data_IF_193856984606
#
_entry.id   IF_193856984606
#
_cell.length_a   1.000
_cell.length_b   1.000
_cell.length_c   1.000
_cell.angle_alpha   90.00
_cell.angle_beta   90.00
_cell.angle_gamma   90.00
#
_symmetry.space_group_name_H-M   'P 1'
#
loop_
_entity.id
_entity.type
_entity.pdbx_description
1 polymer ?
#
# COMPACT_ATOMS: atom_id res chain seq x y z
N UNK A 1 36.71 33.63 -38.78
CA UNK A 1 35.64 31.93 -39.29
C UNK A 1 35.39 31.73 -38.23
N UNK A 2 35.57 32.31 -36.40
CA UNK A 2 34.69 31.69 -35.21
C UNK A 2 33.75 32.11 -34.99
N UNK A 3 33.29 33.11 -35.49
CA UNK A 3 32.30 33.85 -34.71
C UNK A 3 30.38 32.67 -35.46
N UNK A 4 30.56 32.44 -36.41
CA UNK A 4 29.38 31.62 -37.32
C UNK A 4 29.34 30.27 -36.83
N UNK A 5 30.62 29.68 -35.52
CA UNK A 5 29.77 28.16 -34.97
C UNK A 5 29.37 28.89 -33.63
N UNK A 6 29.86 30.14 -32.97
CA UNK A 6 29.02 30.11 -31.95
C UNK A 6 27.84 30.05 -31.80
N UNK A 7 26.98 30.98 -32.68
CA UNK A 7 26.39 31.50 -33.18
C UNK A 7 24.81 30.20 -33.65
N UNK A 8 25.04 29.36 -34.15
CA UNK A 8 24.59 28.44 -35.02
C UNK A 8 24.49 27.57 -33.20
N UNK A 9 25.62 27.15 -32.40
CA UNK A 9 25.54 26.86 -31.19
C UNK A 9 23.94 26.99 -30.21
N UNK A 10 24.15 28.16 -29.85
CA UNK A 10 22.85 28.81 -29.59
C UNK A 10 21.94 28.62 -30.25
N UNK A 11 21.64 28.82 -31.42
CA UNK A 11 20.14 28.97 -31.65
C UNK A 11 20.05 27.36 -32.07
N UNK A 12 20.40 25.96 -32.13
CA UNK A 12 20.49 24.85 -31.65
C UNK A 12 20.17 24.73 -30.34
N UNK A 13 20.65 24.90 -29.23
CA UNK A 13 20.04 25.04 -28.06
C UNK A 13 19.00 25.73 -27.80
N UNK A 14 18.26 26.58 -27.86
CA UNK A 14 17.17 27.54 -27.93
C UNK A 14 16.24 26.54 -28.88
N UNK A 15 16.44 26.11 -29.77
CA UNK A 15 15.16 25.25 -30.43
C UNK A 15 15.41 24.27 -29.74
N UNK A 16 16.35 23.42 -29.46
CA UNK A 16 16.14 22.15 -28.50
C UNK A 16 15.37 22.60 -27.31
N UNK A 17 15.44 23.74 -26.63
CA UNK A 17 14.88 23.76 -25.42
C UNK A 17 13.07 24.45 -25.93
N UNK A 18 13.24 24.84 -26.99
CA UNK A 18 11.96 25.15 -27.01
C UNK A 18 10.90 24.13 -27.60
N UNK A 19 11.13 22.67 -28.43
CA UNK A 19 10.71 21.84 -28.70
C UNK A 19 10.93 21.11 -27.16
N UNK A 20 11.58 20.84 -26.42
CA UNK A 20 11.50 19.76 -25.16
C UNK A 20 10.11 20.91 -24.43
N UNK A 21 9.61 22.32 -23.97
CA UNK A 21 8.73 23.38 -23.62
C UNK A 21 7.70 22.22 -24.18
N UNK A 22 7.71 21.82 -25.54
CA UNK A 22 6.25 21.78 -26.18
C UNK A 22 6.08 20.80 -26.11
N UNK A 23 6.78 19.62 -25.80
CA UNK A 23 6.27 18.03 -25.81
C UNK A 23 6.23 17.71 -24.16
N UNK A 24 6.34 19.25 -23.13
CA UNK A 24 5.73 18.67 -22.08
C UNK A 24 4.01 18.55 -22.33
N UNK A 25 3.55 17.45 -22.41
CA UNK A 25 1.81 16.70 -22.68
C UNK A 25 1.49 17.92 -21.06
N UNK A 26 0.44 18.58 -21.37
CA UNK A 26 -0.38 19.09 -20.33
C UNK A 26 -0.50 18.12 -19.13
N UNK A 27 -0.36 18.08 -17.62
CA UNK A 27 -0.37 16.80 -16.73
C UNK A 27 -2.03 16.64 -16.81
N UNK A 28 -2.34 15.17 -17.26
CA UNK A 28 -3.40 14.65 -17.83
C UNK A 28 -4.42 15.34 -16.36
N UNK A 29 -5.32 15.96 -16.84
CA UNK A 29 -7.10 16.40 -15.72
C UNK A 29 -6.88 15.12 -14.92
N UNK A 30 -6.72 14.77 -14.06
CA UNK A 30 -7.16 13.73 -13.24
C UNK A 30 -6.38 12.78 -12.26
N UNK A 31 -4.98 12.98 -12.36
CA UNK A 31 -4.14 11.30 -12.07
C UNK A 31 -3.60 12.05 -10.27
N UNK A 32 -3.31 13.16 -10.22
CA UNK A 32 -3.24 13.79 -8.93
C UNK A 32 -4.57 13.94 -8.03
N UNK A 33 -5.29 12.64 -8.18
CA UNK A 33 -6.71 12.91 -7.51
C UNK A 33 -6.71 12.12 -6.32
N UNK A 34 -6.46 12.14 -4.92
CA UNK A 34 -6.83 11.34 -3.96
C UNK A 34 -7.05 9.96 -3.61
N UNK A 35 -8.53 10.26 -4.17
CA UNK A 35 -9.25 8.92 -4.60
C UNK A 35 -8.86 7.85 -5.45
N UNK A 36 -8.18 8.24 -6.46
CA UNK A 36 -7.77 7.64 -7.71
C UNK A 36 -6.77 6.79 -7.51
N UNK A 37 -5.26 7.26 -6.64
CA UNK A 37 -4.62 6.69 -5.75
C UNK A 37 -5.00 5.89 -4.79
N UNK A 38 -5.91 6.17 -4.20
CA UNK A 38 -6.53 5.22 -2.91
C UNK A 38 -6.51 3.47 -3.70
N UNK A 39 -7.47 4.27 -5.06
CA UNK A 39 -8.06 2.35 -5.57
C UNK A 39 -6.91 2.53 -5.90
N UNK A 40 -6.09 2.61 -6.98
CA UNK A 40 -5.12 1.88 -7.12
C UNK A 40 -4.40 1.29 -6.43
N UNK A 41 -3.92 1.67 -5.31
CA UNK A 41 -3.37 1.16 -4.27
C UNK A 41 -4.07 -0.23 -3.97
N UNK A 42 -5.27 -0.34 -3.46
CA UNK A 42 -6.73 -0.63 -3.09
C UNK A 42 -6.61 -1.98 -3.73
N UNK A 43 -6.45 -1.88 -5.10
CA UNK A 43 -6.20 -3.33 -6.12
C UNK A 43 -5.02 -4.54 -5.48
N UNK A 44 -3.95 -3.96 -4.96
CA UNK A 44 -2.78 -4.43 -4.57
C UNK A 44 -3.21 -5.33 -3.27
N UNK A 45 -3.97 -5.02 -2.16
CA UNK A 45 -4.52 -5.19 -1.33
C UNK A 45 -5.58 -6.61 -1.69
N UNK A 46 -5.68 -7.07 -3.28
CA UNK A 46 -6.84 -7.84 -3.02
C UNK A 46 -6.70 -9.45 -3.32
N UNK A 47 -4.93 -9.44 -3.50
CA UNK A 47 -4.25 -10.56 -3.60
C UNK A 47 -4.76 -11.81 -3.20
N UNK A 48 -5.06 -11.89 -1.48
CA UNK A 48 -5.02 -12.88 -1.26
C UNK A 48 -6.86 -13.46 -1.13
N UNK A 49 -7.57 -12.81 -2.17
CA UNK A 49 -8.69 -13.22 -2.26
C UNK A 49 -9.21 -13.78 -4.43
N UNK A 50 -7.68 -14.06 -4.90
CA UNK A 50 -7.26 -14.06 -5.79
C UNK A 50 -7.57 -15.26 -6.07
N UNK A 51 -8.07 -15.77 -7.33
CA UNK A 51 -8.89 -17.67 -7.96
C UNK A 51 -7.70 -18.05 -8.12
N UNK A 52 -6.16 -17.83 -8.20
CA UNK A 52 -5.30 -18.40 -8.34
C UNK A 52 -4.55 -18.99 -6.97
N UNK A 53 -4.72 -18.54 -6.13
CA UNK A 53 -4.77 -18.58 -5.00
C UNK A 53 -5.36 -19.71 -3.74
N UNK A 54 -6.29 -20.15 -4.53
CA UNK A 54 -6.97 -21.23 -4.21
C UNK A 54 -6.21 -22.50 -3.59
N UNK A 55 -5.84 -22.42 -1.97
CA UNK A 55 -5.09 -23.58 -1.27
C UNK A 55 -5.52 -25.11 -1.64
N UNK A 56 -4.56 -26.16 -2.10
CA UNK A 56 -4.65 -27.12 -1.95
C UNK A 56 -5.12 -27.66 -0.58
N UNK A 57 -5.67 -29.07 -0.26
CA UNK A 57 -6.30 -29.69 1.15
C UNK A 57 -5.27 -29.25 1.81
N UNK A 58 -4.22 -29.02 2.06
CA UNK A 58 -2.85 -29.02 2.86
C UNK A 58 -2.40 -27.32 2.99
N UNK A 59 -3.25 -26.53 2.67
CA UNK A 59 -3.15 -25.39 2.41
C UNK A 59 -2.03 -24.75 1.84
N UNK A 60 -1.50 -25.94 0.64
CA UNK A 60 -0.44 -25.37 -0.24
C UNK A 60 -0.87 -24.50 -1.39
N UNK A 61 -0.07 -23.77 -2.54
CA UNK A 61 -0.54 -23.57 -3.84
C UNK A 61 0.84 -24.05 -4.74
N UNK A 62 0.13 -24.00 -6.32
CA UNK A 62 1.44 -24.51 -6.63
C UNK A 62 2.04 -23.29 -7.22
N UNK A 63 3.77 -23.56 -7.92
CA UNK A 63 4.89 -22.65 -8.03
C UNK A 63 4.20 -21.92 -9.45
N UNK A 64 3.02 -22.16 -9.97
CA UNK A 64 2.48 -21.42 -10.92
C UNK A 64 1.87 -20.16 -10.48
N UNK A 65 0.98 -20.49 -9.33
CA UNK A 65 0.03 -19.79 -8.63
C UNK A 65 0.70 -18.84 -7.76
N UNK A 66 2.16 -19.29 -7.74
CA UNK A 66 2.29 -18.34 -6.58
C UNK A 66 3.70 -17.47 -7.61
N UNK A 67 4.06 -17.73 -8.58
CA UNK A 67 4.99 -16.72 -9.54
C UNK A 67 3.56 -15.82 -10.09
N UNK A 68 1.94 -15.94 -10.57
CA UNK A 68 1.41 -15.41 -10.97
C UNK A 68 1.28 -14.18 -9.36
N UNK A 69 0.76 -14.58 -8.26
CA UNK A 69 0.74 -14.25 -7.27
C UNK A 69 1.80 -12.69 -7.28
N UNK A 70 2.94 -13.49 -7.48
CA UNK A 70 4.33 -12.64 -7.29
C UNK A 70 4.47 -11.58 -8.07
N UNK A 71 4.07 -11.82 -10.06
CA UNK A 71 4.36 -11.31 -10.85
C UNK A 71 3.28 -9.91 -11.30
N UNK A 72 2.38 -9.91 -10.11
CA UNK A 72 1.19 -8.56 -9.47
C UNK A 72 2.17 -7.48 -9.26
N UNK A 73 3.21 -7.92 -8.37
CA UNK A 73 3.97 -6.76 -7.62
C UNK A 73 5.10 -6.51 -8.51
N UNK A 74 4.89 -5.63 -9.26
CA UNK A 74 6.21 -5.16 -10.07
C UNK A 74 7.20 -4.77 -9.15
N UNK A 75 8.77 -4.24 -9.35
CA UNK A 75 9.60 -3.56 -8.80
C UNK A 75 9.12 -2.56 -7.79
N UNK A 76 8.24 -1.60 -8.68
CA UNK A 76 7.92 -0.44 -8.29
C UNK A 76 6.30 0.04 -8.72
N UNK A 77 5.75 0.39 -7.81
CA UNK A 77 4.05 0.34 -8.41
C UNK A 77 3.39 1.00 -9.59
N UNK A 78 2.86 0.94 -10.51
CA UNK A 78 2.15 1.45 -11.25
C UNK A 78 1.42 2.70 -10.67
N UNK A 79 1.09 2.82 -9.54
CA UNK A 79 0.50 3.79 -8.81
C UNK A 79 1.58 4.63 -8.11
N UNK A 80 2.98 4.32 -8.18
CA UNK A 80 3.96 5.30 -7.90
C UNK A 80 4.28 6.11 -8.84
N UNK A 81 4.35 5.30 -10.31
CA UNK A 81 4.17 5.66 -11.39
C UNK A 81 3.96 6.80 -12.13
N UNK A 82 2.39 6.49 -11.78
CA UNK A 82 1.16 7.30 -12.31
C UNK A 82 1.50 8.42 -11.71
N UNK A 83 1.43 9.13 -10.29
CA UNK A 83 1.49 10.00 -9.51
C UNK A 83 2.86 10.51 -9.87
N UNK A 84 3.91 10.19 -10.45
CA UNK A 84 5.30 10.96 -10.61
C UNK A 84 5.23 12.39 -11.21
N UNK A 85 4.62 12.63 -12.16
CA UNK A 85 4.25 14.20 -12.19
C UNK A 85 3.53 15.26 -11.45
N UNK A 86 3.09 13.98 -10.42
CA UNK A 86 2.49 15.31 -9.24
C UNK A 86 3.19 15.91 -8.64
N UNK A 87 2.83 17.23 -7.72
CA UNK A 87 3.56 18.27 -7.16
C UNK A 87 3.93 17.12 -5.69
N UNK A 88 5.09 17.60 -5.79
CA UNK A 88 5.86 17.08 -4.56
C UNK A 88 5.29 16.80 -3.11
N UNK A 89 4.22 17.76 -2.70
CA UNK A 89 3.62 17.89 -1.47
C UNK A 89 2.44 16.97 -2.03
N UNK A 90 1.94 16.38 -3.16
CA UNK A 90 1.13 15.68 -3.48
C UNK A 90 1.58 14.44 -3.01
N UNK A 91 2.60 13.76 -3.72
CA UNK A 91 3.30 12.42 -4.13
C UNK A 91 4.16 12.44 -2.34
N UNK A 92 4.01 13.20 -1.78
CA UNK A 92 4.80 12.90 0.09
C UNK A 92 3.52 12.59 0.57
N UNK A 93 2.23 12.49 0.36
CA UNK A 93 1.04 12.14 1.06
C UNK A 93 1.10 10.79 0.68
N UNK A 94 1.27 9.86 -0.01
CA UNK A 94 1.13 8.60 -0.27
C UNK A 94 2.88 7.80 -0.06
N UNK A 95 3.69 8.55 -0.27
CA UNK A 95 4.95 7.95 0.42
C UNK A 95 4.47 6.50 1.04
N UNK A 96 3.90 6.74 2.58
CA UNK A 96 3.46 5.23 3.34
C UNK A 96 2.49 4.75 2.43
N UNK A 97 1.55 4.85 1.60
CA UNK A 97 1.27 3.75 0.35
C UNK A 97 1.89 2.93 -0.61
N UNK A 98 3.01 3.53 -0.57
CA UNK A 98 4.28 2.79 -1.68
C UNK A 98 4.93 2.04 -0.50
N UNK A 99 5.12 2.73 0.56
CA UNK A 99 5.73 1.67 1.91
C UNK A 99 4.79 0.17 1.90
N UNK A 100 3.71 0.59 2.26
CA UNK A 100 2.29 -0.94 2.65
C UNK A 100 2.81 -1.68 0.99
N UNK A 101 2.53 -0.88 -0.20
CA UNK A 101 2.89 -1.86 -1.18
C UNK A 101 4.33 -3.01 -1.18
N UNK A 102 5.37 -2.16 -0.81
CA UNK A 102 6.86 -2.78 -0.71
C UNK A 102 6.90 -3.77 0.36
N UNK A 103 5.86 -3.59 1.03
CA UNK A 103 6.17 -4.58 2.59
C UNK A 103 5.11 -5.58 1.80
N UNK A 104 3.68 -5.85 1.32
CA UNK A 104 2.98 -6.44 1.10
C UNK A 104 3.47 -7.17 -0.18
N UNK A 105 4.20 -6.44 -0.83
CA UNK A 105 5.21 -7.08 -2.06
C UNK A 105 6.24 -8.27 -1.49
N UNK A 106 6.85 -7.81 -0.31
CA UNK A 106 8.08 -8.73 0.38
C UNK A 106 6.97 -10.17 1.10
N UNK A 107 6.22 -9.91 1.59
CA UNK A 107 4.98 -10.66 2.23
C UNK A 107 4.37 -12.13 0.73
N UNK A 108 4.30 -11.27 -0.01
CA UNK A 108 3.56 -12.15 -1.23
C UNK A 108 4.60 -12.80 -2.13
N UNK A 109 5.77 -11.91 -2.56
CA UNK A 109 6.72 -12.70 -3.34
C UNK A 109 7.96 -13.38 -1.98
N UNK A 110 7.44 -13.70 -1.07
CA UNK A 110 8.22 -14.54 -0.11
C UNK A 110 7.06 -15.83 0.22
N UNK A 111 7.22 -16.97 -0.86
CA UNK A 111 6.62 -18.08 -0.95
C UNK A 111 6.42 -18.93 0.98
N UNK A 112 7.03 -19.23 1.81
CA UNK A 112 6.84 -19.40 3.00
C UNK A 112 5.84 -18.02 3.59
N UNK A 113 6.19 -17.07 3.56
CA UNK A 113 4.93 -16.00 3.89
C UNK A 113 3.48 -16.08 3.11
N UNK A 114 3.32 -16.06 1.76
CA UNK A 114 2.29 -16.67 1.02
C UNK A 114 1.86 -17.40 1.38
N UNK A 115 2.54 -18.62 1.78
CA UNK A 115 1.71 -20.37 2.35
C UNK A 115 1.42 -19.61 3.26
N UNK A 116 1.63 -18.94 4.87
CA UNK A 116 1.48 -18.71 6.01
C UNK A 116 -0.08 -18.11 5.75
N UNK A 117 -0.05 -17.04 4.98
CA UNK A 117 -1.31 -16.19 4.62
C UNK A 117 -2.72 -16.74 4.17
N UNK A 118 -2.75 -17.99 2.90
CA UNK A 118 -3.07 -18.62 2.14
C UNK A 118 -3.66 -19.53 3.23
N UNK A 119 -2.54 -20.32 3.84
CA UNK A 119 -3.32 -21.37 4.90
C UNK A 119 -4.46 -20.61 6.27
N UNK A 120 -3.65 -19.19 7.24
CA UNK A 120 -4.98 -19.11 7.43
C UNK A 120 -6.00 -18.35 7.15
N UNK A 121 -5.75 -17.87 5.72
CA UNK A 121 -7.10 -17.54 4.78
C UNK A 121 -7.95 -18.24 4.74
N UNK A 122 -7.71 -19.89 4.40
CA UNK A 122 -8.60 -20.97 4.23
C UNK A 122 -9.27 -21.31 5.69
N UNK A 123 -8.57 -20.94 6.63
CA UNK A 123 -9.25 -21.30 7.79
C UNK A 123 -10.39 -20.22 8.56
N UNK A 124 -9.89 -19.32 7.75
CA UNK A 124 -10.79 -17.77 8.61
C UNK A 124 -12.48 -17.82 8.77
N UNK A 125 -12.95 -18.12 9.43
CA UNK A 125 -14.21 -18.02 10.05
C UNK A 125 -14.86 -16.38 9.50
N UNK A 126 -15.01 -16.20 8.21
CA UNK A 126 -15.50 -14.97 8.24
C UNK A 126 -16.81 -14.06 8.85
N UNK A 127 -17.95 -15.27 8.84
CA UNK A 127 -18.97 -14.52 10.02
C UNK A 127 -18.35 -14.29 11.63
N UNK A 128 -17.55 -14.97 12.25
CA UNK A 128 -17.01 -14.86 13.09
C UNK A 128 -16.04 -13.23 13.38
N UNK A 129 -15.05 -12.88 12.07
CA UNK A 129 -14.37 -12.07 11.99
C UNK A 129 -15.21 -10.48 10.89
N UNK A 130 -16.64 -11.20 11.16
CA UNK A 130 -17.28 -10.21 10.42
C UNK A 130 -17.98 -9.80 11.73
N UNK A 131 -18.62 -10.21 12.85
CA UNK A 131 -19.13 -9.91 14.24
C UNK A 131 -18.21 -9.37 15.05
N UNK A 132 -16.99 -9.86 14.84
CA UNK A 132 -15.58 -9.28 15.77
C UNK A 132 -15.43 -7.73 15.35
N UNK A 133 -15.42 -7.55 14.18
CA UNK A 133 -15.11 -6.22 13.40
C UNK A 133 -15.71 -5.25 13.74
N UNK A 134 -17.03 -5.43 14.14
CA UNK A 134 -18.51 -4.67 13.78
C UNK A 134 -17.78 -3.94 12.55
N UNK A 135 -17.91 -3.83 11.32
CA UNK A 135 -17.83 -3.67 10.03
C UNK A 135 -18.69 -2.51 10.08
N UNK A 136 -18.65 -0.93 9.52
CA UNK A 136 -18.95 -0.09 8.93
C UNK A 136 -20.36 -0.43 7.77
N UNK A 137 -21.39 0.43 7.60
CA UNK A 137 -21.94 0.27 6.53
C UNK A 137 -21.41 0.77 5.17
N UNK A 138 -21.22 -0.47 4.18
CA UNK A 138 -20.54 0.05 2.91
C UNK A 138 -20.77 1.49 2.66
N UNK A 139 -19.67 2.03 1.96
CA UNK A 139 -19.52 3.32 1.76
C UNK A 139 -20.73 3.79 0.51
N UNK A 140 -21.61 4.87 0.44
CA UNK A 140 -22.30 4.99 -1.10
C UNK A 140 -21.57 5.44 -1.76
N UNK A 141 -21.83 4.80 -3.04
CA UNK A 141 -21.37 4.89 -4.45
C UNK A 141 -20.79 6.35 -4.43
N UNK A 142 -19.55 6.73 -4.72
CA UNK A 142 -19.11 8.18 -4.70
C UNK A 142 -18.77 8.87 -3.31
N UNK A 143 -18.60 8.35 -2.69
CA UNK A 143 -17.45 8.60 -1.68
C UNK A 143 -16.56 7.76 -0.99
N UNK A 144 -15.18 8.64 -0.81
CA UNK A 144 -14.12 8.07 -0.56
C UNK A 144 -14.36 6.88 0.20
N UNK A 145 -13.98 5.63 -0.16
CA UNK A 145 -13.59 4.40 0.59
C UNK A 145 -12.78 4.09 1.60
N UNK A 146 -12.16 4.95 1.27
CA UNK A 146 -10.60 4.78 2.47
C UNK A 146 -10.90 4.18 4.12
N UNK A 147 -12.25 4.82 4.97
CA UNK A 147 -12.39 5.12 5.79
C UNK A 147 -12.82 4.05 6.08
N UNK A 148 -13.79 3.00 5.52
CA UNK A 148 -14.24 1.69 5.28
C UNK A 148 -13.31 0.68 5.15
N UNK A 149 -12.06 0.73 4.45
CA UNK A 149 -11.19 -0.28 4.38
C UNK A 149 -9.91 -0.23 5.01
N UNK A 150 -10.07 1.25 6.17
CA UNK A 150 -9.15 1.43 7.01
C UNK A 150 -9.75 0.48 8.28
N UNK A 151 -11.23 0.73 8.15
CA UNK A 151 -11.66 0.00 9.38
C UNK A 151 -11.50 -1.29 9.28
N UNK A 152 -12.07 -2.15 7.97
CA UNK A 152 -11.84 -3.30 7.71
C UNK A 152 -10.30 -4.07 8.15
N UNK A 153 -9.19 -3.10 7.33
CA UNK A 153 -8.08 -3.73 7.57
C UNK A 153 -7.56 -4.31 9.23
N UNK A 154 -7.82 -2.84 10.20
CA UNK A 154 -7.57 -2.70 11.47
C UNK A 154 -8.51 -3.06 12.48
N UNK A 155 -9.77 -3.66 11.78
CA UNK A 155 -10.22 -4.81 12.24
C UNK A 155 -10.00 -6.34 12.17
N UNK A 156 -9.29 -6.82 11.26
CA UNK A 156 -8.84 -7.78 10.75
C UNK A 156 -7.62 -8.06 11.52
N UNK A 157 -6.78 -7.32 11.66
CA UNK A 157 -5.85 -7.18 12.49
C UNK A 157 -6.20 -7.69 13.98
N UNK A 158 -7.52 -6.94 14.75
CA UNK A 158 -7.81 -6.87 16.18
C UNK A 158 -8.39 -8.13 16.15
N UNK A 159 -9.38 -9.04 14.84
CA UNK A 159 -9.65 -9.47 14.95
C UNK A 159 -9.68 -11.24 14.47
N UNK A 160 -7.82 -11.39 13.95
CA UNK A 160 -7.89 -12.67 13.55
C UNK A 160 -8.24 -13.83 14.62
N UNK A 161 -7.42 -13.60 15.88
CA UNK A 161 -7.83 -14.72 17.01
C UNK A 161 -9.41 -14.98 17.03
N UNK A 162 -10.23 -14.39 16.97
CA UNK A 162 -11.68 -14.98 16.81
C UNK A 162 -11.82 -15.81 15.57
N UNK A 163 -11.68 -15.23 14.48
CA UNK A 163 -11.41 -15.91 13.29
C UNK A 163 -10.89 -17.09 12.94
N UNK A 164 -9.90 -17.11 13.48
CA UNK A 164 -9.27 -18.67 13.40
C UNK A 164 -9.40 -19.34 14.67
N UNK A 165 -10.25 -19.44 15.35
CA UNK A 165 -10.67 -20.10 16.88
C UNK A 165 -10.80 -21.83 16.53
N UNK A 166 -11.69 -21.59 15.17
CA UNK A 166 -12.10 -23.01 15.18
C UNK A 166 -11.10 -23.94 14.26
N UNK A 167 -9.96 -23.36 13.46
CA UNK A 167 -9.04 -24.07 13.29
C UNK A 167 -8.50 -25.29 13.54
N UNK A 168 -8.77 -26.29 12.88
CA UNK A 168 -8.15 -27.64 13.43
C UNK A 168 -6.39 -27.57 13.76
N UNK A 169 -6.13 -26.87 12.98
CA UNK A 169 -4.61 -26.61 13.12
C UNK A 169 -4.11 -25.63 14.17
N UNK A 170 -2.91 -25.67 14.48
CA UNK A 170 -2.55 -24.14 15.75
C UNK A 170 -1.98 -23.38 14.61
N UNK A 171 -2.69 -21.77 14.55
CA UNK A 171 -1.78 -21.32 13.17
C UNK A 171 -1.30 -20.12 14.08
N UNK A 172 -0.83 -20.21 15.20
CA UNK A 172 -0.22 -19.45 16.48
C UNK A 172 1.40 -18.92 15.65
N UNK A 173 1.47 -19.82 14.60
CA UNK A 173 2.70 -19.66 14.06
C UNK A 173 2.64 -18.70 13.10
N UNK A 174 1.92 -18.87 12.22
CA UNK A 174 1.60 -17.96 10.99
C UNK A 174 0.64 -16.69 11.05
N UNK A 175 0.22 -16.42 12.12
CA UNK A 175 -0.78 -15.13 12.65
C UNK A 175 0.51 -13.59 12.38
N UNK A 176 1.96 -13.75 13.38
CA UNK A 176 2.85 -13.04 12.59
C UNK A 176 3.15 -12.15 11.29
N UNK A 177 2.51 -13.32 10.55
CA UNK A 177 3.01 -13.36 9.26
C UNK A 177 1.37 -12.53 8.19
N UNK A 178 0.11 -13.18 8.93
CA UNK A 178 -0.75 -12.26 8.71
C UNK A 178 -0.95 -10.53 9.43
N UNK A 179 -0.34 -10.78 10.73
CA UNK A 179 -0.64 -9.41 10.87
C UNK A 179 0.44 -8.33 10.39
N UNK A 180 1.55 -8.56 9.68
CA UNK A 180 2.67 -8.12 9.19
C UNK A 180 1.65 -7.96 7.56
N UNK A 181 1.02 -8.46 6.85
CA UNK A 181 0.67 -8.22 5.81
C UNK A 181 -0.54 -7.06 5.89
N UNK A 182 -1.17 -7.65 7.08
CA UNK A 182 -2.55 -6.52 7.44
C UNK A 182 -2.23 -5.26 7.84
N UNK A 183 -1.07 -5.13 8.57
CA UNK A 183 -0.24 -4.21 8.51
C UNK A 183 0.56 -3.24 7.45
N UNK A 184 0.94 -4.16 6.78
CA UNK A 184 1.06 -3.29 5.16
C UNK A 184 -0.15 -2.65 4.50
N UNK A 185 -1.36 -3.45 4.49
CA UNK A 185 -2.56 -3.00 4.00
C UNK A 185 -2.52 -1.59 4.47
N UNK A 186 -2.31 -1.84 6.10
CA UNK A 186 -2.95 -0.74 6.60
C UNK A 186 -2.65 0.82 6.01
N UNK A 187 -1.27 0.40 6.54
CA UNK A 187 -0.08 1.57 5.13
C UNK A 187 -0.52 2.16 4.37
N UNK A 188 -0.48 1.03 3.30
CA UNK A 188 -0.92 1.13 1.93
C UNK A 188 -2.40 1.94 1.43
N UNK A 189 -3.15 1.96 2.55
CA UNK A 189 -4.68 2.68 2.90
C UNK A 189 -3.93 4.17 3.51
N UNK A 190 -2.81 4.17 4.11
CA UNK A 190 -2.94 5.77 4.85
C UNK A 190 -4.12 5.16 6.16
N UNK A 191 -4.43 4.34 6.63
CA UNK A 191 -5.51 4.68 7.73
C UNK A 191 -4.43 5.42 9.19
N UNK A 192 -4.95 5.77 9.53
CA UNK A 192 -4.39 6.53 11.13
C UNK A 192 -4.57 5.64 11.74
N UNK A 193 -2.93 5.20 12.41
CA UNK A 193 -3.13 4.33 13.76
C UNK A 193 -3.85 4.46 14.18
N UNK A 194 -4.58 3.31 14.93
CA UNK A 194 -5.16 2.99 16.23
C UNK A 194 -4.10 3.80 17.03
N UNK A 195 -4.63 4.73 17.68
CA UNK A 195 -3.06 5.68 18.95
C UNK A 195 -3.35 4.19 20.00
N UNK A 196 -2.49 4.08 20.15
CA UNK A 196 -2.22 2.89 21.32
C UNK A 196 -2.45 1.57 21.36
N UNK A 197 -1.27 0.78 21.23
CA UNK A 197 -1.88 -0.38 21.52
C UNK A 197 -0.44 -1.00 21.50
N UNK A 198 0.77 -0.68 21.09
CA UNK A 198 2.32 -0.73 21.70
C UNK A 198 3.22 0.53 21.27
N UNK A 199 3.26 1.02 23.02
CA UNK A 199 4.48 2.54 22.67
C UNK A 199 5.50 2.47 21.34
N UNK A 200 5.70 3.77 20.96
CA UNK A 200 6.84 4.60 20.98
C UNK A 200 6.00 5.98 20.89
N UNK A 201 6.14 6.95 21.69
CA UNK A 201 6.09 8.23 22.05
C UNK A 201 7.07 8.81 21.21
N UNK A 202 7.22 9.25 19.33
CA UNK A 202 7.50 10.52 19.25
C UNK A 202 6.84 11.56 19.51
N UNK A 203 7.24 12.10 20.79
CA UNK A 203 7.05 13.15 21.11
C UNK A 203 7.28 14.58 20.42
N UNK A 204 6.58 15.55 20.09
CA UNK A 204 7.12 16.54 19.22
C UNK A 204 8.09 17.40 20.76
N UNK A 205 9.16 17.29 20.28
CA UNK A 205 10.08 18.55 20.80
C UNK A 205 9.22 19.91 20.67
N UNK A 206 8.87 20.03 21.67
CA UNK A 206 8.25 21.69 22.48
C UNK A 206 9.48 22.14 22.38
N UNK A 207 10.20 22.87 22.40
CA UNK A 207 11.09 24.24 22.82
C UNK A 207 10.46 24.83 24.00
N UNK A 208 11.26 24.50 25.23
CA UNK A 208 11.09 24.91 26.28
C UNK A 208 12.27 26.00 26.54
N UNK A 209 12.35 26.77 26.45
CA UNK A 209 12.99 28.03 26.50
C UNK A 209 12.66 27.79 28.18
N UNK A 210 13.81 27.18 28.97
CA UNK A 210 13.74 27.45 30.38
C UNK A 210 14.90 28.31 30.54
N UNK A 211 14.92 29.82 31.18
CA UNK A 211 15.82 30.44 31.77
C UNK A 211 16.14 29.83 33.34
N UNK A 212 16.87 29.44 33.87
CA UNK A 212 17.92 29.95 34.90
C UNK A 212 19.14 30.46 34.94
N UNK A 213 19.03 32.06 35.88
CA UNK A 213 18.77 31.84 37.39
C UNK A 213 20.61 31.51 38.05
N UNK A 214 20.85 32.74 37.65
CA UNK A 214 21.72 33.00 38.56
C UNK A 214 22.18 34.63 38.68
#
# INVERSE_FOLDING_TARGET
MESYTSTMLFACVLALHALLAFTQEPPVPGVCNAVHVFDCYREYSSVLFRKELLPNEDGSFNETSYLSACSFFAPESTCQLSIDHCPKNFKDQFARSEEGYKATRGIVCDASSLQALVRISSCLNNDRMHKCVSSPKEPERGTNPREYWCKFAQGSLRCVDEGVKECKHSYEQEKPIFRKYFAAVSNMFVCNALASGSASAATPHAFVFGALGL
#
